data_IF_258190194273
#
_entry.id   IF_258190194273
#
_cell.length_a   1.000
_cell.length_b   1.000
_cell.length_c   1.000
_cell.angle_alpha   90.00
_cell.angle_beta   90.00
_cell.angle_gamma   90.00
#
_symmetry.space_group_name_H-M   'P 1'
#
loop_
_entity.id
_entity.type
_entity.pdbx_description
1 polymer ?
#
# COMPACT_ATOMS: atom_id res chain seq x y z
N UNK A 1 -12.98 -4.18 -10.16
CA UNK A 1 -14.32 -4.82 -9.76
C UNK A 1 -15.07 -4.36 -8.97
N UNK A 2 -14.82 -3.69 -7.84
CA UNK A 2 -15.22 -3.18 -6.53
C UNK A 2 -16.24 -1.76 -7.34
N UNK A 3 -15.59 -0.81 -8.24
CA UNK A 3 -16.24 0.00 -8.56
C UNK A 3 -17.65 -0.48 -9.45
N UNK A 4 -18.12 -1.38 -9.90
CA UNK A 4 -19.01 -1.61 -10.42
C UNK A 4 -20.35 -1.65 -9.42
N UNK A 5 -19.78 -2.23 -8.22
CA UNK A 5 -20.70 -2.14 -7.03
C UNK A 5 -21.34 -1.21 -6.62
N UNK A 6 -22.70 -0.52 -6.81
CA UNK A 6 -22.95 0.81 -6.12
C UNK A 6 -23.75 0.83 -5.10
N UNK A 7 -23.38 1.30 -4.18
CA UNK A 7 -24.29 1.48 -2.42
C UNK A 7 -24.99 2.21 -2.44
N UNK A 8 -24.92 3.78 -2.74
CA UNK A 8 -26.62 4.59 -2.16
C UNK A 8 -26.36 5.66 -3.28
N UNK A 9 -27.17 6.17 -3.64
CA UNK A 9 -27.21 7.62 -4.48
C UNK A 9 -25.78 7.57 -5.48
N UNK A 10 -25.90 6.40 -6.24
CA UNK A 10 -24.85 5.87 -6.87
C UNK A 10 -23.36 6.22 -6.73
N UNK A 11 -22.82 6.64 -5.23
CA UNK A 11 -21.56 6.12 -4.69
C UNK A 11 -21.21 4.76 -5.01
N UNK A 12 -19.93 4.04 -5.36
CA UNK A 12 -19.40 3.13 -5.82
C UNK A 12 -18.73 2.65 -4.44
N UNK A 13 -18.76 1.41 -3.99
CA UNK A 13 -17.96 0.80 -3.18
C UNK A 13 -16.34 1.46 -3.06
N UNK A 14 -15.87 1.60 -4.47
CA UNK A 14 -14.50 2.00 -4.34
C UNK A 14 -14.93 3.41 -3.95
N UNK A 15 -15.30 4.57 -4.18
CA UNK A 15 -15.89 5.51 -3.88
C UNK A 15 -15.06 5.77 -2.22
N UNK A 16 -16.30 4.92 -1.63
CA UNK A 16 -15.89 4.98 -0.15
C UNK A 16 -14.81 4.75 0.42
N UNK A 17 -14.02 3.49 -0.23
CA UNK A 17 -12.74 3.12 0.11
C UNK A 17 -11.47 3.57 -0.51
N UNK A 18 -11.86 4.22 -1.15
CA UNK A 18 -10.60 5.29 -1.69
C UNK A 18 -10.64 6.65 -1.24
N UNK A 19 -11.74 7.12 -0.42
CA UNK A 19 -11.81 8.13 0.62
C UNK A 19 -11.44 7.95 2.02
N UNK A 20 -11.77 6.66 2.47
CA UNK A 20 -11.11 6.05 3.77
C UNK A 20 -9.59 5.84 3.37
N UNK A 21 -9.06 5.10 2.50
CA UNK A 21 -7.76 5.45 2.37
C UNK A 21 -7.12 6.48 2.04
N UNK A 22 -7.42 7.46 1.42
CA UNK A 22 -6.89 8.88 1.60
C UNK A 22 -7.03 9.72 2.81
N UNK A 23 -7.95 9.65 3.51
CA UNK A 23 -7.72 9.86 5.01
C UNK A 23 -7.09 9.10 5.97
N UNK A 24 -6.96 7.87 5.53
CA UNK A 24 -5.98 7.00 6.79
C UNK A 24 -4.01 7.72 6.01
N UNK A 25 -4.54 7.82 5.08
CA UNK A 25 -2.39 7.88 4.22
C UNK A 25 -2.34 9.45 4.79
N UNK A 26 -3.27 10.61 4.71
CA UNK A 26 -2.77 11.86 5.39
C UNK A 26 -2.81 11.83 6.47
N UNK A 27 -3.16 11.12 7.64
CA UNK A 27 -2.61 10.40 8.98
C UNK A 27 -1.72 10.48 9.11
N UNK A 28 -1.34 9.59 8.05
CA UNK A 28 0.19 8.40 8.40
C UNK A 28 1.50 9.30 7.76
N UNK A 29 1.39 10.41 6.57
CA UNK A 29 2.27 11.32 6.67
C UNK A 29 1.71 12.36 4.96
N UNK A 30 1.18 13.82 6.20
CA UNK A 30 0.52 14.53 4.59
C UNK A 30 0.75 14.85 3.36
N UNK A 31 2.06 15.20 3.03
CA UNK A 31 2.54 14.89 1.71
C UNK A 31 2.06 13.92 1.11
N UNK A 32 2.71 12.77 1.39
CA UNK A 32 2.17 11.43 0.28
C UNK A 32 0.90 11.25 0.74
N UNK A 33 0.51 11.12 1.71
CA UNK A 33 -0.91 10.94 1.82
C UNK A 33 -1.93 11.56 0.74
N UNK A 34 -1.36 12.73 0.65
CA UNK A 34 -1.94 13.99 -0.61
C UNK A 34 -1.71 13.39 -2.18
N UNK A 35 -0.87 12.94 -1.75
CA UNK A 35 -0.18 12.27 -3.54
C UNK A 35 -0.89 11.27 -3.53
N UNK A 36 -0.83 10.30 -2.70
CA UNK A 36 -1.75 9.03 -2.67
C UNK A 36 -3.50 8.90 -2.85
N UNK A 37 -3.97 10.32 -2.26
CA UNK A 37 -5.08 10.47 -2.58
C UNK A 37 -5.77 10.46 -3.84
N UNK A 38 -5.05 11.92 -4.28
CA UNK A 38 -4.85 12.63 -5.64
C UNK A 38 -5.08 11.47 -6.59
N UNK A 39 -3.91 10.62 -6.67
CA UNK A 39 -3.91 9.73 -7.66
C UNK A 39 -5.28 8.30 -7.54
N UNK A 40 -5.70 7.74 -6.20
CA UNK A 40 -6.64 7.20 -6.34
C UNK A 40 -8.24 7.99 -6.27
N UNK A 41 -8.20 9.09 -6.07
CA UNK A 41 -9.44 9.52 -6.40
C UNK A 41 -9.38 9.85 -7.83
N UNK A 42 -8.50 10.28 -8.49
CA UNK A 42 -8.46 10.24 -10.07
C UNK A 42 -8.68 9.48 -10.97
N UNK A 43 -7.89 8.22 -10.02
CA UNK A 43 -8.46 6.99 -10.67
C UNK A 43 -9.82 6.01 -10.86
N UNK A 44 -10.30 6.79 -9.38
CA UNK A 44 -11.89 6.28 -9.22
C UNK A 44 -12.45 7.06 -10.41
N UNK A 45 -12.61 7.93 -10.91
CA UNK A 45 -13.15 8.90 -11.23
C UNK A 45 -13.17 8.59 -12.82
N UNK A 46 -11.76 8.12 -13.30
CA UNK A 46 -11.95 7.89 -14.54
C UNK A 46 -12.43 6.46 -14.38
N UNK A 47 -12.49 5.64 -13.87
CA UNK A 47 -13.17 4.44 -13.91
C UNK A 47 -14.60 4.67 -13.88
N UNK A 48 -15.08 4.97 -12.94
CA UNK A 48 -16.97 5.51 -13.11
C UNK A 48 -17.28 6.36 -14.18
N UNK A 49 -16.23 7.50 -14.88
CA UNK A 49 -16.40 8.20 -16.09
C UNK A 49 -15.99 7.55 -17.14
N UNK A 50 -15.55 5.84 -17.19
CA UNK A 50 -15.54 4.92 -18.30
C UNK A 50 -14.44 5.80 -18.81
N UNK A 51 -13.90 6.76 -18.80
CA UNK A 51 -12.60 6.90 -19.03
C UNK A 51 -11.79 5.94 -19.61
N UNK A 52 -11.46 4.91 -18.64
CA UNK A 52 -11.00 4.18 -18.46
C UNK A 52 -11.74 2.62 -18.68
N UNK A 53 -11.67 1.62 -19.70
CA UNK A 53 -12.25 0.30 -19.95
C UNK A 53 -11.99 -0.53 -19.72
N UNK A 54 -11.79 -1.36 -18.93
CA UNK A 54 -11.74 -2.35 -18.14
C UNK A 54 -12.88 -3.37 -18.12
N UNK A 55 -12.58 -4.56 -19.03
CA UNK A 55 -13.36 -5.98 -18.77
C UNK A 55 -13.53 -6.49 -17.69
N UNK A 56 -14.10 -7.32 -17.03
CA UNK A 56 -14.37 -8.10 -16.55
C UNK A 56 -12.80 -9.32 -15.90
N UNK A 57 -13.29 -9.63 -17.14
CA UNK A 57 -11.61 -10.77 -17.72
C UNK A 57 -10.06 -10.01 -17.04
N UNK A 58 -10.45 -8.90 -17.44
CA UNK A 58 -8.95 -7.72 -17.12
C UNK A 58 -8.67 -7.28 -15.82
N UNK A 59 -9.60 -6.96 -15.30
CA UNK A 59 -9.52 -6.61 -13.70
C UNK A 59 -9.29 -7.97 -12.74
N UNK A 60 -9.91 -9.39 -13.30
CA UNK A 60 -9.72 -10.58 -12.19
C UNK A 60 -8.26 -10.61 -13.07
N UNK A 61 -7.53 -10.95 -14.11
CA UNK A 61 -6.72 -11.27 -13.95
C UNK A 61 -5.34 -10.21 -13.97
N UNK A 62 -5.55 -8.81 -13.39
CA UNK A 62 -4.55 -8.31 -12.83
C UNK A 62 -4.95 -8.48 -11.15
N UNK A 63 -6.58 -8.65 -10.77
CA UNK A 63 -6.23 -8.88 -8.98
C UNK A 63 -5.23 -10.59 -9.24
N UNK A 64 -5.62 -11.49 -9.89
CA UNK A 64 -5.00 -12.76 -9.53
C UNK A 64 -3.11 -12.91 -9.83
N UNK A 65 -2.88 -11.78 -11.01
CA UNK A 65 -1.28 -11.41 -10.90
C UNK A 65 -0.63 -10.63 -9.85
N UNK A 66 -1.41 -10.05 -9.27
CA UNK A 66 -1.05 -9.05 -8.18
C UNK A 66 -1.11 -9.96 -6.80
N UNK A 67 -2.05 -10.88 -6.64
CA UNK A 67 -2.13 -12.10 -5.21
C UNK A 67 -0.48 -12.86 -5.87
N UNK A 68 -0.36 -13.62 -6.83
CA UNK A 68 0.84 -14.22 -7.49
C UNK A 68 2.00 -13.64 -7.26
N UNK A 69 2.33 -12.00 -7.60
CA UNK A 69 3.47 -11.15 -7.10
C UNK A 69 3.55 -11.33 -5.43
N UNK A 70 2.44 -11.33 -4.86
CA UNK A 70 2.60 -11.05 -3.42
C UNK A 70 3.24 -12.03 -2.71
N UNK A 71 2.78 -13.43 -3.38
CA UNK A 71 3.02 -14.75 -2.75
C UNK A 71 4.35 -15.01 -3.18
N UNK A 72 4.82 -14.20 -4.10
CA UNK A 72 5.87 -14.83 -5.00
C UNK A 72 7.19 -14.16 -4.42
N UNK A 73 6.58 -12.81 -3.97
CA UNK A 73 7.60 -11.91 -2.97
C UNK A 73 8.25 -12.20 -1.76
N UNK A 74 6.91 -12.69 -0.85
CA UNK A 74 7.63 -12.65 0.56
C UNK A 74 7.67 -14.62 0.24
N UNK A 75 7.43 -15.09 -0.45
CA UNK A 75 7.79 -16.81 -0.29
C UNK A 75 8.85 -17.22 -1.04
N UNK A 76 9.34 -16.70 -1.71
CA UNK A 76 10.42 -16.92 -3.05
C UNK A 76 11.78 -15.95 -2.58
N UNK A 77 11.35 -14.62 -2.30
CA UNK A 77 12.42 -13.63 -2.55
C UNK A 77 12.88 -13.21 -0.43
N UNK A 78 12.00 -13.53 -0.09
CA UNK A 78 12.09 -12.76 0.92
C UNK A 78 12.32 -14.28 2.37
N UNK A 79 11.64 -15.33 1.79
CA UNK A 79 11.38 -16.61 2.50
C UNK A 79 11.10 -17.06 3.97
N UNK A 80 9.85 -16.02 3.84
CA UNK A 80 9.54 -15.70 4.85
C UNK A 80 7.73 -16.03 5.11
N UNK A 81 6.85 -16.34 5.98
CA UNK A 81 5.55 -16.42 6.08
C UNK A 81 5.25 -14.70 5.00
N UNK A 82 3.79 -15.24 4.27
CA UNK A 82 3.17 -14.06 3.74
C UNK A 82 2.97 -13.36 5.14
N UNK A 83 3.06 -11.92 4.67
CA UNK A 83 2.69 -10.85 6.24
C UNK A 83 1.53 -10.99 6.06
N UNK A 84 0.59 -11.50 4.71
CA UNK A 84 -0.62 -11.22 5.24
C UNK A 84 -1.25 -12.26 6.52
N UNK A 85 -0.26 -13.10 6.70
CA UNK A 85 -0.89 -14.01 8.14
C UNK A 85 -0.49 -13.61 9.35
N UNK A 86 0.21 -12.70 9.33
CA UNK A 86 0.68 -12.21 10.61
C UNK A 86 -0.13 -10.64 10.96
N UNK A 87 -0.32 -9.60 9.89
CA UNK A 87 -1.42 -8.79 9.93
C UNK A 87 -2.08 -8.38 8.95
N UNK A 88 -3.44 -8.78 8.40
CA UNK A 88 -4.01 -9.09 7.12
C UNK A 88 -4.00 -7.29 6.82
N UNK A 89 -4.94 -6.61 7.92
CA UNK A 89 -5.52 -5.06 7.90
C UNK A 89 -3.77 -4.55 7.15
N UNK A 90 -2.77 -4.21 8.11
CA UNK A 90 -2.03 -3.68 7.81
C UNK A 90 -1.43 -4.15 6.51
N UNK A 91 -0.85 -4.95 6.22
CA UNK A 91 -0.51 -5.53 4.91
C UNK A 91 -1.34 -5.23 4.19
N UNK A 92 -2.53 -5.33 3.69
CA UNK A 92 -3.03 -4.82 2.54
C UNK A 92 -3.33 -3.29 2.47
N UNK A 93 -3.12 -2.80 3.88
CA UNK A 93 -3.65 -1.22 3.56
C UNK A 93 -2.76 -0.28 3.54
N UNK A 94 -1.39 -0.76 3.99
CA UNK A 94 -0.11 -0.17 3.91
C UNK A 94 1.17 -0.38 2.87
N UNK A 95 0.51 -1.79 2.29
CA UNK A 95 1.84 -2.16 0.88
C UNK A 95 1.25 -1.65 -0.24
N UNK A 96 0.40 -0.98 -0.77
CA UNK A 96 -0.06 0.08 -1.83
C UNK A 96 0.99 1.13 -1.51
N UNK A 97 0.56 1.58 0.07
CA UNK A 97 2.05 2.77 0.74
C UNK A 97 3.25 2.67 0.29
N UNK A 98 3.76 1.59 0.88
CA UNK A 98 4.86 1.17 0.92
C UNK A 98 5.32 1.28 -0.41
N UNK A 99 4.72 0.54 -1.71
CA UNK A 99 5.45 0.74 -2.95
C UNK A 99 5.61 2.07 -3.40
N UNK A 100 4.92 3.02 -2.71
CA UNK A 100 4.85 4.83 -3.44
C UNK A 100 6.24 5.32 -2.36
N UNK A 101 6.08 4.73 -1.84
CA UNK A 101 7.55 4.93 -0.61
C UNK A 101 8.74 5.08 -1.53
N UNK A 102 8.86 3.69 -1.47
CA UNK A 102 10.06 2.75 -2.20
C UNK A 102 10.18 3.63 -3.37
N UNK A 103 9.14 3.68 -4.53
CA UNK A 103 9.21 4.48 -5.61
C UNK A 103 9.76 6.17 -5.42
N UNK A 104 9.13 6.96 -4.77
CA UNK A 104 9.48 8.08 -4.15
C UNK A 104 11.25 8.34 -3.71
N UNK A 105 11.84 7.67 -2.72
CA UNK A 105 13.10 7.00 -2.53
C UNK A 105 13.86 6.76 -4.40
N UNK A 106 13.38 6.47 -4.69
CA UNK A 106 14.42 5.70 -5.83
C UNK A 106 14.51 6.50 -6.84
N UNK A 107 13.41 7.72 -7.00
CA UNK A 107 13.71 8.88 -7.95
C UNK A 107 14.18 10.07 -7.00
N UNK A 108 14.87 9.82 -5.74
CA UNK A 108 15.18 11.03 -5.07
C UNK A 108 14.25 11.93 -4.27
N UNK A 109 12.77 11.91 -4.17
CA UNK A 109 12.18 13.12 -3.98
C UNK A 109 12.46 13.09 -2.15
N UNK A 110 12.59 12.33 -1.29
CA UNK A 110 12.68 12.07 -0.19
C UNK A 110 13.84 11.78 0.71
N UNK A 111 15.14 12.12 0.23
CA UNK A 111 16.02 11.90 0.51
C UNK A 111 16.32 11.97 2.34
N UNK A 112 15.61 12.67 3.10
CA UNK A 112 16.25 13.16 4.37
C UNK A 112 15.22 12.17 5.03
N UNK A 113 13.78 11.94 5.00
CA UNK A 113 13.32 10.99 5.28
C UNK A 113 13.32 9.84 5.08
N UNK A 114 14.04 8.80 4.03
CA UNK A 114 14.87 7.68 3.91
C UNK A 114 16.19 8.09 5.12
N UNK A 115 16.48 8.98 5.02
CA UNK A 115 17.80 8.90 6.09
C UNK A 115 17.02 8.29 7.90
N UNK A 116 16.38 9.43 7.76
CA UNK A 116 15.54 9.29 9.07
C UNK A 116 15.31 7.89 9.04
N UNK A 117 14.61 7.72 8.65
CA UNK A 117 14.16 5.63 8.51
C UNK A 117 15.05 5.07 8.37
N UNK A 118 16.12 4.89 7.85
CA UNK A 118 17.35 4.24 8.09
C UNK A 118 17.86 4.07 9.26
N UNK A 119 18.14 5.12 9.53
CA UNK A 119 19.12 5.88 11.13
C UNK A 119 17.82 5.18 12.38
N UNK A 120 16.33 5.10 12.24
CA UNK A 120 15.46 4.30 13.37
C UNK A 120 15.42 2.90 13.26
N UNK A 121 15.77 2.50 11.78
CA UNK A 121 15.60 0.85 11.77
C UNK A 121 17.24 0.42 12.37
N UNK A 122 18.18 1.20 12.26
CA UNK A 122 19.65 0.80 12.83
C UNK A 122 19.29 0.78 14.52
N UNK A 123 19.10 1.89 14.98
CA UNK A 123 18.68 2.01 16.59
C UNK A 123 17.99 1.07 17.04
N UNK A 124 16.79 0.57 16.22
CA UNK A 124 15.97 -0.64 16.66
C UNK A 124 16.59 -1.94 16.56
N UNK A 125 17.29 -2.13 15.49
CA UNK A 125 18.07 -3.21 15.69
C UNK A 125 18.66 -3.70 16.61
N UNK A 126 19.73 -2.50 16.72
CA UNK A 126 20.53 -2.65 17.88
C UNK A 126 19.90 -2.80 19.23
N UNK A 127 18.93 -2.25 19.43
CA UNK A 127 18.26 -2.02 20.91
C UNK A 127 17.39 -3.88 21.19
N UNK A 128 17.32 -4.03 19.80
CA UNK A 128 17.01 -5.65 20.15
C UNK A 128 18.24 -6.60 20.21
N UNK A 129 19.34 -6.20 19.82
CA UNK A 129 20.61 -7.32 19.89
C UNK A 129 20.75 -7.19 21.00
N UNK A 130 21.28 -6.12 21.81
CA UNK A 130 21.46 -5.59 23.02
C UNK A 130 20.77 -6.23 24.35
N UNK A 131 19.41 -6.20 23.91
CA UNK A 131 18.37 -6.96 24.59
C UNK A 131 18.54 -8.61 24.61
N UNK A 132 18.70 -8.86 23.68
CA UNK A 132 18.78 -10.53 23.45
C UNK A 132 19.78 -10.63 23.83
N UNK A 133 21.40 -10.20 24.18
CA UNK A 133 22.48 -10.77 24.86
C UNK A 133 22.16 -10.28 25.97
N UNK A 134 21.20 -9.71 26.54
CA UNK A 134 21.13 -9.72 28.40
C UNK A 134 20.18 -10.50 28.76
N UNK A 135 19.48 -11.42 28.13
CA UNK A 135 18.55 -12.43 28.33
C UNK A 135 19.10 -13.99 28.06
N UNK A 136 20.68 -13.79 27.19
CA UNK A 136 21.16 -14.87 27.64
C UNK A 136 22.10 -14.99 28.54
#
# INVERSE_FOLDING_TARGET
MLHRIKLYHGISLTALISVLFFIFYCLLYLPTGLLAGFFLLSLNLALVDHRIHLSFKQELSLFVIGWIFQFAGHGVFEKKRPALMDNLVQSLVLAPYFIMFEFLFKIGCMPQLKANLEHDLEVKQKDLENSRNKNE
#
